data_IF_504114165067
#
_entry.id   IF_504114165067
#
_cell.length_a   1.000
_cell.length_b   1.000
_cell.length_c   1.000
_cell.angle_alpha   90.00
_cell.angle_beta   90.00
_cell.angle_gamma   90.00
#
_symmetry.space_group_name_H-M   'P 1'
#
loop_
_entity.id
_entity.type
_entity.pdbx_description
1 polymer ?
#
# COMPACT_ATOMS: atom_id res chain seq x y z
N UNK A 1 -16.20 -1.17 6.27
CA UNK A 1 -17.24 -1.41 7.78
C UNK A 1 -16.55 -2.28 8.40
N UNK A 2 -16.42 -3.26 8.02
CA UNK A 2 -15.26 -4.37 9.12
C UNK A 2 -13.73 -3.56 9.63
N UNK A 3 -12.93 -2.86 8.50
CA UNK A 3 -12.28 -2.31 8.91
C UNK A 3 -12.09 -1.52 10.48
N UNK A 4 -13.43 -0.34 10.11
CA UNK A 4 -13.52 0.42 11.10
C UNK A 4 -13.73 -0.40 12.56
N UNK A 5 -14.44 -1.44 12.99
CA UNK A 5 -14.40 -2.09 14.49
C UNK A 5 -12.89 -3.11 14.74
N UNK A 6 -11.97 -2.78 13.72
CA UNK A 6 -10.82 -3.33 14.23
C UNK A 6 -9.82 -2.94 15.50
N UNK A 7 -9.42 -3.22 16.33
CA UNK A 7 -8.39 -2.90 17.57
C UNK A 7 -7.51 -2.89 17.28
N UNK A 8 -6.07 -2.25 17.77
CA UNK A 8 -4.57 -2.16 17.90
C UNK A 8 -4.51 -3.45 18.54
N UNK A 9 -4.00 -4.01 18.16
CA UNK A 9 -3.42 -5.47 18.82
C UNK A 9 -4.02 -6.76 18.47
N UNK A 10 -5.04 -6.61 17.67
CA UNK A 10 -5.90 -7.80 17.02
C UNK A 10 -4.98 -8.23 15.85
N UNK A 11 -5.07 -9.91 15.91
CA UNK A 11 -4.65 -10.48 14.48
C UNK A 11 -5.65 -10.59 13.66
N UNK A 12 -5.48 -9.75 12.58
CA UNK A 12 -5.85 -10.09 11.53
C UNK A 12 -5.61 -11.26 10.36
N UNK A 13 -6.07 -11.24 9.55
CA UNK A 13 -6.14 -12.18 8.23
C UNK A 13 -6.13 -11.63 7.00
N UNK A 14 -5.82 -11.13 6.25
CA UNK A 14 -6.49 -10.37 4.74
C UNK A 14 -6.24 -11.09 3.92
N UNK A 15 -7.69 -11.17 3.22
CA UNK A 15 -7.67 -12.15 2.02
C UNK A 15 -8.44 -11.28 1.04
N UNK A 16 -7.67 -11.50 -0.27
CA UNK A 16 -7.68 -10.68 -1.47
C UNK A 16 -6.57 -9.83 -2.53
N UNK A 17 -6.65 -9.01 -3.00
CA UNK A 17 -6.18 -8.17 -3.89
C UNK A 17 -5.56 -7.28 -3.12
N UNK A 18 -3.84 -7.09 -2.89
CA UNK A 18 -3.33 -6.39 -2.35
C UNK A 18 -2.55 -5.81 -3.14
N UNK A 19 -1.64 -3.83 -3.08
CA UNK A 19 -0.99 -3.37 -4.22
C UNK A 19 0.25 -3.17 -3.18
N UNK A 20 1.43 -3.64 -3.97
CA UNK A 20 2.16 -2.98 -3.29
C UNK A 20 3.18 -1.64 -3.41
N UNK A 21 3.50 -1.39 -2.91
CA UNK A 21 4.64 0.06 -3.19
C UNK A 21 5.25 0.36 -2.37
N UNK A 22 6.21 1.17 -2.20
CA UNK A 22 7.38 1.65 -1.34
C UNK A 22 7.52 3.30 -1.71
N UNK A 23 8.90 3.70 -1.17
CA UNK A 23 9.61 4.94 -1.59
C UNK A 23 9.21 5.61 -2.71
N UNK A 24 9.25 5.19 -4.02
CA UNK A 24 9.37 5.81 -5.13
C UNK A 24 7.58 5.65 -5.72
N UNK A 25 6.79 4.91 -5.58
CA UNK A 25 5.75 4.51 -5.68
C UNK A 25 4.93 5.97 -4.66
N UNK A 26 4.89 5.89 -3.51
CA UNK A 26 4.92 6.96 -2.68
C UNK A 26 5.18 8.71 -3.61
N UNK A 27 6.32 8.80 -3.15
CA UNK A 27 6.88 9.84 -4.18
C UNK A 27 6.10 10.37 -5.45
N UNK A 28 6.16 8.83 -6.48
CA UNK A 28 5.20 9.55 -7.82
C UNK A 28 3.93 9.83 -7.53
N UNK A 29 2.81 8.96 -6.81
CA UNK A 29 1.80 8.85 -6.35
C UNK A 29 1.14 10.75 -6.17
N UNK A 30 1.84 11.06 -5.00
CA UNK A 30 1.70 12.40 -4.29
C UNK A 30 2.10 13.65 -5.17
N UNK A 31 3.33 13.47 -6.40
CA UNK A 31 3.96 14.36 -7.58
C UNK A 31 2.57 14.06 -8.17
N UNK A 32 2.35 13.41 -8.48
CA UNK A 32 0.92 13.26 -9.41
C UNK A 32 -0.52 14.22 -8.63
N UNK A 33 -1.03 13.12 -8.08
CA UNK A 33 -1.80 13.77 -6.89
C UNK A 33 -1.62 15.51 -6.89
N UNK A 34 -1.05 16.22 -6.45
CA UNK A 34 -0.22 17.92 -6.99
C UNK A 34 -0.46 18.24 -7.82
N UNK A 35 -0.31 17.64 -9.07
CA UNK A 35 -0.65 17.80 -10.32
C UNK A 35 -2.16 18.17 -10.71
N UNK A 36 -3.06 17.32 -9.58
CA UNK A 36 -4.52 17.13 -10.54
C UNK A 36 -4.63 15.72 -11.69
N UNK A 37 -3.39 15.30 -11.37
CA UNK A 37 -3.13 14.20 -12.57
C UNK A 37 -4.43 12.78 -12.20
N UNK A 38 -4.38 12.01 -12.61
CA UNK A 38 -5.24 11.24 -12.45
C UNK A 38 -4.01 9.72 -12.25
N UNK A 39 -4.76 9.05 -11.09
CA UNK A 39 -2.97 8.04 -10.55
C UNK A 39 -3.69 6.69 -11.53
N UNK A 40 -2.27 6.12 -11.69
CA UNK A 40 -2.47 5.03 -13.03
C UNK A 40 -3.44 3.71 -12.61
N UNK A 41 -3.57 3.59 -11.35
CA UNK A 41 -4.45 2.35 -10.53
C UNK A 41 -5.54 3.14 -9.37
N UNK A 42 -6.45 2.64 -9.70
CA UNK A 42 -8.05 2.87 -8.25
C UNK A 42 -7.07 1.99 -7.02
N UNK A 43 -7.01 3.05 -6.04
CA UNK A 43 -6.60 2.54 -4.85
C UNK A 43 -8.11 2.28 -3.93
N UNK A 44 -9.25 3.00 -3.81
CA UNK A 44 -10.44 2.93 -3.29
C UNK A 44 -10.77 2.22 -2.56
N UNK A 45 -10.91 1.65 -1.18
CA UNK A 45 -11.15 0.52 -0.69
C UNK A 45 -10.16 -0.38 -0.70
N UNK A 46 -8.78 -0.54 -1.01
CA UNK A 46 -7.54 -1.35 -1.07
C UNK A 46 -6.23 -0.90 -0.16
N UNK A 47 -5.92 -2.36 0.27
CA UNK A 47 -4.84 -2.18 0.74
C UNK A 47 -2.99 -1.49 0.27
N UNK A 48 -2.43 -1.28 0.35
CA UNK A 48 -0.69 -0.76 -0.10
C UNK A 48 -0.17 -1.48 1.15
N UNK A 49 0.31 -2.67 0.69
CA UNK A 49 1.45 -3.61 1.12
C UNK A 49 2.88 -3.16 0.89
N UNK A 50 3.59 -2.68 1.85
CA UNK A 50 5.05 -1.94 1.85
C UNK A 50 6.27 -3.33 1.46
N UNK A 51 6.31 -3.57 0.21
CA UNK A 51 7.21 -4.64 -0.20
C UNK A 51 8.30 -4.54 -1.22
N UNK A 52 9.13 -4.61 -1.33
CA UNK A 52 9.95 -4.89 -2.35
C UNK A 52 10.14 -6.43 -2.37
N UNK A 53 9.52 -7.17 -3.61
CA UNK A 53 9.67 -8.74 -3.54
C UNK A 53 11.00 -8.76 -4.38
N UNK A 54 11.42 -10.34 -3.90
CA UNK A 54 13.20 -10.37 -4.37
C UNK A 54 11.98 -11.35 -5.46
N UNK A 55 13.27 -11.45 -6.78
CA UNK A 55 12.88 -12.39 -8.22
C UNK A 55 12.49 -13.57 -7.72
N UNK A 56 11.56 -14.27 -8.28
CA UNK A 56 10.90 -15.77 -8.14
C UNK A 56 12.18 -16.86 -8.36
N UNK A 57 12.18 -17.74 -7.01
CA UNK A 57 13.00 -18.66 -7.83
C UNK A 57 12.53 -20.19 -8.21
N UNK A 58 13.12 -20.84 -9.52
CA UNK A 58 12.33 -21.70 -9.89
C UNK A 58 10.79 -21.52 -10.63
N UNK A 59 9.82 -22.19 -9.69
CA UNK A 59 8.26 -22.20 -10.26
C UNK A 59 7.50 -21.33 -9.38
N UNK A 60 7.92 -20.52 -8.23
CA UNK A 60 7.65 -20.00 -7.20
C UNK A 60 6.49 -18.38 -7.99
N UNK A 61 5.36 -18.25 -7.35
CA UNK A 61 4.43 -17.35 -8.10
C UNK A 61 4.98 -16.19 -8.12
N UNK A 62 5.64 -15.49 -6.55
CA UNK A 62 6.64 -14.65 -6.01
C UNK A 62 7.86 -15.03 -5.28
N UNK A 63 8.92 -14.28 -5.31
CA UNK A 63 9.77 -14.34 -4.49
C UNK A 63 9.86 -14.30 -3.29
N UNK A 64 10.68 -14.14 -2.29
CA UNK A 64 10.37 -13.52 -0.57
C UNK A 64 9.72 -12.53 -0.58
N UNK A 65 8.75 -11.81 -0.04
CA UNK A 65 7.74 -10.65 0.08
C UNK A 65 8.45 -10.77 1.55
N UNK A 66 8.54 -10.07 2.27
CA UNK A 66 8.76 -9.97 3.34
C UNK A 66 8.49 -8.04 3.77
N UNK A 67 7.62 -7.23 4.77
CA UNK A 67 7.59 -5.97 4.66
C UNK A 67 8.88 -4.99 4.88
N UNK A 68 8.94 -3.43 4.83
CA UNK A 68 9.94 -2.72 5.12
C UNK A 68 8.91 -1.92 5.56
N UNK A 69 9.90 -1.16 6.58
CA UNK A 69 9.82 -0.25 7.42
C UNK A 69 9.09 0.87 7.38
N UNK A 70 7.77 0.57 7.72
CA UNK A 70 6.59 1.80 7.54
C UNK A 70 6.68 3.14 7.69
N UNK A 71 7.38 3.64 8.84
CA UNK A 71 7.58 5.27 8.59
C UNK A 71 8.30 5.85 7.95
N UNK A 72 9.34 5.45 6.60
CA UNK A 72 9.66 5.95 6.23
C UNK A 72 8.29 6.64 4.88
N UNK A 73 7.34 6.05 4.69
CA UNK A 73 5.86 6.91 3.98
C UNK A 73 5.68 7.41 4.38
N UNK A 74 5.46 7.61 6.26
CA UNK A 74 4.31 8.83 6.77
C UNK A 74 4.26 10.22 6.20
N UNK A 75 5.57 10.68 5.43
CA UNK A 75 5.91 12.27 5.19
C UNK A 75 4.68 12.34 3.94
N UNK A 76 4.26 11.02 3.39
CA UNK A 76 3.14 10.74 2.15
C UNK A 76 2.15 10.17 2.33
N UNK A 77 1.93 9.42 3.42
CA UNK A 77 0.98 8.70 3.90
C UNK A 77 -0.68 9.33 3.98
N UNK A 78 -0.53 10.79 5.22
CA UNK A 78 -2.01 11.35 5.23
C UNK A 78 -2.56 12.07 3.94
N UNK A 79 -1.41 12.94 2.90
CA UNK A 79 -2.22 12.92 1.52
C UNK A 79 -3.04 11.86 0.89
N UNK A 80 -2.13 10.71 0.60
CA UNK A 80 -2.86 9.52 -0.13
C UNK A 80 -3.76 9.16 0.25
N UNK A 81 -3.91 8.90 1.71
CA UNK A 81 -4.98 8.37 2.52
C UNK A 81 -6.42 8.86 2.03
N UNK A 82 -6.10 10.61 2.57
CA UNK A 82 -7.45 11.88 2.59
C UNK A 82 -7.77 11.81 0.74
N UNK A 83 -7.17 11.82 -0.11
CA UNK A 83 -7.43 11.99 -1.51
C UNK A 83 -7.89 10.94 -2.29
N UNK A 84 -7.52 9.42 -1.67
CA UNK A 84 -7.57 8.33 -2.68
C UNK A 84 -8.41 7.04 -2.15
N UNK A 85 -9.08 7.67 -0.98
CA UNK A 85 -10.10 6.67 -0.30
C UNK A 85 -9.36 4.99 -0.23
N UNK A 86 -8.14 4.83 0.21
CA UNK A 86 -7.14 3.84 0.51
C UNK A 86 -7.62 3.74 2.04
N UNK A 87 -7.63 1.78 1.92
CA UNK A 87 -8.20 2.11 3.47
C UNK A 87 -7.15 1.54 5.00
N UNK A 88 -5.88 1.21 4.02
CA UNK A 88 -4.53 1.73 4.77
C UNK A 88 -3.69 0.75 4.37
N UNK A 89 -2.62 0.92 4.90
CA UNK A 89 -1.05 0.38 4.41
C UNK A 89 -0.67 -0.35 5.36
#
# INVERSE_FOLDING_TARGET
EEVQSWQPGETVLLNGKMLTGRDAAHKRMVEMLNKGETLPVDLKGRFIYYVGPVDPVREEVVGPAGPTTATRMDKFTRQILEQTGLLGM
#
